data_IF_273484325730
#
_entry.id   IF_273484325730
#
_cell.length_a   1.000
_cell.length_b   1.000
_cell.length_c   1.000
_cell.angle_alpha   90.00
_cell.angle_beta   90.00
_cell.angle_gamma   90.00
#
_symmetry.space_group_name_H-M   'P 1'
#
loop_
_entity.id
_entity.type
_entity.pdbx_description
1 polymer ?
#
# COMPACT_ATOMS: atom_id res chain seq x y z
N UNK A 1 -13.85 24.31 1.62
CA UNK A 1 -13.65 23.81 2.63
C UNK A 1 -12.93 22.62 2.15
N UNK A 2 -12.29 21.85 3.14
CA UNK A 2 -11.08 20.83 3.04
C UNK A 2 -11.19 19.55 3.27
N UNK A 3 -11.41 18.63 2.16
CA UNK A 3 -11.49 17.30 2.47
C UNK A 3 -10.38 16.04 2.81
N UNK A 4 -9.10 16.55 1.74
CA UNK A 4 -7.76 16.24 2.29
C UNK A 4 -6.40 16.32 2.63
N UNK A 5 -5.89 15.87 3.76
CA UNK A 5 -4.92 16.18 4.47
C UNK A 5 -3.61 15.43 4.42
N UNK A 6 -2.52 15.71 4.13
CA UNK A 6 -1.06 15.21 4.13
C UNK A 6 -0.09 15.57 4.49
N UNK A 7 1.02 14.84 5.09
CA UNK A 7 2.15 15.54 5.81
C UNK A 7 3.19 15.23 4.84
N UNK A 8 3.71 16.20 4.37
CA UNK A 8 4.95 15.44 3.41
C UNK A 8 6.08 14.71 4.17
N UNK A 9 6.65 13.77 3.92
CA UNK A 9 7.72 12.92 4.68
C UNK A 9 8.82 13.19 4.03
N UNK A 10 10.25 13.59 4.54
CA UNK A 10 10.93 13.13 6.16
C UNK A 10 10.52 14.59 6.55
N UNK A 11 10.09 14.56 8.14
CA UNK A 11 9.67 15.25 8.82
C UNK A 11 11.73 15.57 9.39
N UNK A 12 11.55 16.94 9.43
CA UNK A 12 13.14 17.59 10.69
C UNK A 12 13.08 16.70 11.66
N UNK A 13 14.20 16.09 12.28
CA UNK A 13 14.60 14.90 14.07
C UNK A 13 13.95 15.56 14.88
N UNK A 14 13.91 16.71 14.81
CA UNK A 14 13.57 17.66 16.00
C UNK A 14 11.76 17.02 16.01
N UNK A 15 10.67 17.08 15.24
CA UNK A 15 9.17 16.83 15.17
C UNK A 15 8.96 15.84 15.17
N UNK A 16 8.15 15.36 16.33
CA UNK A 16 7.23 13.69 16.43
C UNK A 16 6.49 13.63 15.37
N UNK A 17 7.14 12.91 14.19
CA UNK A 17 6.14 12.53 13.18
C UNK A 17 4.95 11.92 13.45
N UNK A 18 4.94 10.80 14.94
CA UNK A 18 3.83 10.07 14.60
C UNK A 18 2.22 10.96 15.91
N UNK A 19 2.98 12.38 16.71
CA UNK A 19 2.18 12.64 17.26
C UNK A 19 1.72 14.41 16.12
N UNK A 20 2.59 14.35 14.58
CA UNK A 20 2.01 14.86 13.69
C UNK A 20 0.86 14.56 12.96
N UNK A 21 1.14 13.09 12.57
CA UNK A 21 0.23 11.92 11.85
C UNK A 21 -1.04 12.13 12.24
N UNK A 22 -1.05 11.90 14.17
CA UNK A 22 -2.01 11.17 14.44
C UNK A 22 -2.97 12.77 14.76
N UNK A 23 -2.47 13.72 14.45
CA UNK A 23 -3.41 15.39 14.89
C UNK A 23 -4.20 15.60 13.80
N UNK A 24 -4.30 14.51 12.56
CA UNK A 24 -4.75 14.79 11.36
C UNK A 24 -6.35 14.47 11.68
N UNK A 25 -7.20 14.98 11.24
CA UNK A 25 -8.49 14.21 11.34
C UNK A 25 -8.80 13.23 10.99
N UNK A 26 -9.64 11.62 11.65
CA UNK A 26 -9.71 10.71 10.75
C UNK A 26 -10.40 10.85 9.17
N UNK A 27 -11.39 11.59 8.86
CA UNK A 27 -12.18 11.81 7.91
C UNK A 27 -11.24 12.65 6.87
N UNK A 28 -10.55 12.79 7.38
CA UNK A 28 -9.22 13.89 6.47
C UNK A 28 -7.54 13.09 5.48
N UNK A 29 -7.23 11.86 6.88
CA UNK A 29 -6.23 11.35 6.37
C UNK A 29 -6.35 10.77 5.20
N UNK A 30 -6.29 11.34 4.15
CA UNK A 30 -6.50 10.51 2.55
C UNK A 30 -4.99 9.85 2.63
N UNK A 31 -3.88 9.96 2.97
CA UNK A 31 -2.67 9.30 3.11
C UNK A 31 -2.80 7.97 3.82
N UNK A 32 -3.63 8.25 4.53
CA UNK A 32 -3.82 6.51 5.19
C UNK A 32 -3.03 6.22 6.53
N UNK A 33 -2.23 7.28 6.94
CA UNK A 33 -1.19 6.96 8.03
C UNK A 33 -1.28 7.17 9.50
N UNK A 34 -2.94 7.47 9.92
CA UNK A 34 -3.13 7.73 11.36
C UNK A 34 -3.07 6.49 12.36
N UNK A 35 -2.90 6.12 13.15
CA UNK A 35 -3.01 5.21 13.85
C UNK A 35 -4.30 4.34 13.90
N UNK A 36 -5.23 4.96 13.85
CA UNK A 36 -6.79 4.59 14.12
C UNK A 36 -6.92 3.92 12.84
N UNK A 37 -6.31 4.73 11.62
CA UNK A 37 -6.72 3.70 10.43
C UNK A 37 -5.76 2.33 10.31
N UNK A 38 -4.78 1.98 10.82
CA UNK A 38 -4.06 0.69 10.91
C UNK A 38 -4.78 -0.08 11.74
N UNK A 39 -5.53 0.69 13.12
CA UNK A 39 -6.08 -0.13 14.17
C UNK A 39 -7.33 -0.73 13.59
N UNK A 40 -8.06 0.00 12.39
CA UNK A 40 -9.35 -0.30 12.12
C UNK A 40 -8.96 -1.48 10.81
N UNK A 41 -8.11 -1.63 10.02
CA UNK A 41 -7.68 -2.65 9.40
C UNK A 41 -7.39 -3.63 10.13
N UNK A 42 -6.18 -3.70 11.70
CA UNK A 42 -6.12 -4.64 12.06
C UNK A 42 -7.14 -5.25 12.61
N UNK A 43 -8.37 -4.72 13.41
CA UNK A 43 -9.54 -5.07 14.03
C UNK A 43 -11.08 -5.89 13.09
N UNK A 44 -10.30 -5.98 11.64
CA UNK A 44 -11.21 -5.63 10.47
C UNK A 44 -12.76 -5.13 10.47
N UNK A 45 -12.56 -3.89 11.14
CA UNK A 45 -13.96 -3.11 11.33
C UNK A 45 -13.90 -2.21 9.95
N UNK A 46 -12.86 -2.25 9.15
CA UNK A 46 -12.61 -1.57 8.04
C UNK A 46 -12.32 -2.76 6.85
N UNK A 47 -13.19 -2.44 5.99
CA UNK A 47 -12.85 -3.10 3.85
C UNK A 47 -12.09 -2.19 3.93
N UNK A 48 -10.98 -3.40 2.82
CA UNK A 48 -10.42 -1.69 2.26
C UNK A 48 -11.45 -0.92 0.99
N UNK A 49 -12.30 -1.60 1.16
CA UNK A 49 -13.14 -0.62 -0.07
C UNK A 49 -14.38 0.20 0.93
N UNK A 50 -14.12 0.77 2.40
CA UNK A 50 -14.89 1.84 2.99
C UNK A 50 -14.37 3.24 2.60
N UNK A 51 -15.59 3.63 2.28
CA UNK A 51 -15.33 4.83 2.21
C UNK A 51 -15.07 6.36 3.47
N UNK A 52 -15.15 5.61 4.14
CA UNK A 52 -14.49 6.43 5.76
C UNK A 52 -13.29 5.71 6.14
N UNK A 53 -12.67 4.74 5.77
CA UNK A 53 -11.47 4.48 6.33
C UNK A 53 -10.29 4.29 4.98
N UNK A 54 -8.82 4.94 5.26
CA UNK A 54 -8.08 5.54 4.48
C UNK A 54 -7.28 4.28 4.64
N UNK A 55 -6.71 3.26 3.51
CA UNK A 55 -5.28 2.32 3.33
C UNK A 55 -4.26 3.49 3.10
N UNK A 56 -2.75 3.05 3.11
CA UNK A 56 -2.03 3.95 2.09
C UNK A 56 -2.29 3.88 0.85
N UNK A 57 -2.11 4.90 0.12
CA UNK A 57 -2.29 5.17 -1.56
C UNK A 57 -0.99 4.07 -2.33
N UNK A 58 -0.09 3.49 -1.98
CA UNK A 58 0.90 2.12 -2.64
C UNK A 58 0.05 1.17 -1.63
N UNK A 59 -0.13 0.68 -0.61
CA UNK A 59 -0.98 -0.42 -0.58
C UNK A 59 -2.61 -0.57 -1.28
N UNK A 60 -3.01 0.69 -1.19
CA UNK A 60 -4.60 0.86 -2.41
C UNK A 60 -3.99 0.48 -3.96
N UNK A 61 -2.89 0.79 -4.08
CA UNK A 61 -2.20 1.24 -5.52
C UNK A 61 -2.22 -0.71 -6.25
N UNK A 62 -1.75 -1.67 -5.15
CA UNK A 62 -1.32 -2.74 -5.22
C UNK A 62 -2.61 -3.45 -5.23
N UNK A 63 -2.89 -3.34 -4.05
CA UNK A 63 -4.77 -4.18 -4.42
C UNK A 63 -4.99 -4.01 -6.00
N UNK A 64 -5.28 -3.03 -6.27
CA UNK A 64 -6.05 -2.50 -7.46
C UNK A 64 -5.60 -2.88 -8.93
N UNK A 65 -3.55 -3.14 -8.73
CA UNK A 65 -3.32 -3.55 -9.59
C UNK A 65 -3.81 -5.33 -9.44
N UNK A 66 -3.63 -5.63 -8.45
CA UNK A 66 -3.97 -7.38 -8.11
C UNK A 66 -5.74 -7.47 -8.62
N UNK A 67 -6.48 -6.73 -8.47
CA UNK A 67 -7.70 -6.28 -8.90
C UNK A 67 -7.55 -6.54 -10.30
N UNK A 68 -7.28 -5.79 -10.82
CA UNK A 68 -7.02 -5.28 -12.70
C UNK A 68 -6.50 -6.21 -13.69
N UNK A 69 -5.56 -7.30 -12.73
CA UNK A 69 -5.16 -8.39 -13.61
C UNK A 69 -5.57 -10.19 -13.05
N UNK A 70 -7.20 -9.73 -12.76
CA UNK A 70 -7.71 -10.96 -11.75
C UNK A 70 -7.04 -11.78 -10.96
N UNK A 71 -6.41 -11.53 -9.97
CA UNK A 71 -5.30 -12.11 -9.05
C UNK A 71 -6.38 -12.56 -7.97
N UNK A 72 -6.77 -13.85 -8.73
CA UNK A 72 -7.59 -14.46 -7.12
C UNK A 72 -6.67 -14.98 -6.03
N UNK A 73 -7.04 -14.33 -4.64
CA UNK A 73 -6.15 -13.68 -3.75
C UNK A 73 -6.50 -15.00 -2.62
N UNK A 74 -8.08 -15.41 -2.70
CA UNK A 74 -8.80 -16.36 -1.30
C UNK A 74 -7.49 -17.26 -1.10
N UNK A 75 -7.05 -17.98 -0.36
CA UNK A 75 -5.83 -19.28 -0.04
C UNK A 75 -4.22 -19.12 -0.90
N UNK A 76 -4.36 -18.05 -1.42
CA UNK A 76 -3.11 -17.53 -1.78
C UNK A 76 -2.28 -17.42 -0.87
N UNK A 77 -1.06 -17.87 -1.16
CA UNK A 77 0.23 -18.19 -0.24
C UNK A 77 0.87 -16.31 -0.05
N UNK A 78 1.69 -15.76 0.31
CA UNK A 78 1.51 -14.06 -0.21
C UNK A 78 2.82 -14.23 0.79
N UNK A 79 4.01 -13.57 0.31
CA UNK A 79 5.44 -13.29 1.37
C UNK A 79 5.36 -11.62 0.53
N UNK A 80 5.42 -11.12 1.78
CA UNK A 80 5.52 -9.90 2.00
C UNK A 80 6.68 -8.93 3.04
N UNK A 81 7.86 -9.03 1.53
CA UNK A 81 9.55 -8.42 2.21
C UNK A 81 9.10 -6.96 2.68
N UNK A 82 9.26 -6.71 3.54
CA UNK A 82 8.84 -4.90 4.64
C UNK A 82 8.15 -5.17 4.85
N UNK A 83 8.44 -4.27 6.39
CA UNK A 83 7.14 -3.87 7.47
C UNK A 83 7.11 -2.90 7.64
N UNK A 84 6.71 -1.83 6.56
CA UNK A 84 6.46 -0.29 6.92
C UNK A 84 5.54 -0.07 7.04
N UNK A 85 5.30 0.94 7.76
CA UNK A 85 3.85 1.32 8.17
C UNK A 85 3.10 1.72 6.87
N UNK A 86 3.92 2.31 5.87
CA UNK A 86 3.03 2.93 4.42
C UNK A 86 2.81 1.58 3.58
N UNK A 87 3.71 0.59 3.80
CA UNK A 87 3.31 -0.13 2.67
C UNK A 87 3.26 -1.44 3.37
N UNK A 88 4.17 -2.36 3.81
CA UNK A 88 3.92 -3.63 4.13
C UNK A 88 3.72 -4.29 4.82
N UNK A 89 3.35 -3.81 5.91
CA UNK A 89 2.09 -4.10 7.27
C UNK A 89 0.80 -3.76 7.10
N UNK A 90 0.44 -2.54 6.55
CA UNK A 90 -1.18 -2.47 6.37
C UNK A 90 -1.25 -3.45 5.40
N UNK A 91 -0.34 -3.52 4.01
CA UNK A 91 -0.52 -4.52 2.85
C UNK A 91 -1.19 -5.91 3.64
N UNK A 92 -0.54 -6.30 4.69
CA UNK A 92 -0.02 -7.74 4.70
C UNK A 92 -1.73 -7.75 5.64
N UNK A 93 -1.74 -7.15 6.29
CA UNK A 93 -3.03 -7.26 6.90
C UNK A 93 -4.06 -7.48 6.52
N UNK A 94 -4.43 -6.20 5.13
CA UNK A 94 -4.96 -5.87 3.84
C UNK A 94 -5.85 -7.37 3.22
N UNK A 95 -4.49 -8.05 2.90
CA UNK A 95 -4.56 -9.37 2.26
C UNK A 95 -4.73 -10.21 3.27
N UNK A 96 -4.58 -10.60 4.53
CA UNK A 96 -5.06 -11.64 5.42
C UNK A 96 -6.72 -11.20 5.88
N UNK A 97 -7.53 -10.08 5.46
CA UNK A 97 -8.81 -10.04 5.54
C UNK A 97 -9.26 -10.62 4.31
N UNK A 98 -8.52 -10.50 2.61
CA UNK A 98 -8.74 -10.99 1.77
C UNK A 98 -8.91 -12.48 1.41
N UNK A 99 -8.26 -13.00 2.85
CA UNK A 99 -8.14 -14.51 2.82
C UNK A 99 -6.81 -15.30 2.46
N UNK A 100 -5.78 -14.78 2.16
CA UNK A 100 -4.40 -14.97 1.75
C UNK A 100 -3.86 -15.20 2.98
N UNK A 101 -2.85 -16.05 2.91
CA UNK A 101 -2.01 -17.10 3.62
C UNK A 101 -0.88 -16.01 3.79
N UNK A 102 -0.67 -15.39 4.97
CA UNK A 102 0.20 -13.87 4.64
C UNK A 102 2.11 -14.09 5.97
N UNK A 103 3.05 -14.37 5.02
CA UNK A 103 4.29 -14.18 5.79
C UNK A 103 4.84 -12.80 5.19
N UNK A 104 5.08 -12.03 6.88
CA UNK A 104 5.92 -10.70 6.53
C UNK A 104 7.43 -11.10 6.92
N UNK A 105 8.37 -10.83 5.97
CA UNK A 105 9.78 -10.50 5.94
C UNK A 105 10.18 -9.10 6.32
N UNK A 106 11.17 -8.95 7.03
CA UNK A 106 12.44 -7.77 7.06
C UNK A 106 13.16 -8.31 6.74
N UNK A 107 14.33 -7.05 6.24
CA UNK A 107 15.40 -7.04 6.25
C UNK A 107 16.65 -7.94 7.43
N UNK A 108 15.54 -8.14 8.66
CA UNK A 108 16.18 -8.89 9.94
C UNK A 108 16.12 -10.16 9.61
N UNK A 109 15.05 -10.58 8.66
CA UNK A 109 14.19 -12.12 8.97
C UNK A 109 15.70 -13.25 8.62
N UNK A 110 15.72 -13.86 9.07
CA UNK A 110 16.46 -15.00 8.64
C UNK A 110 15.48 -16.03 7.43
N UNK A 111 16.59 -16.58 6.54
CA UNK A 111 16.50 -17.41 5.54
C UNK A 111 15.15 -16.86 4.74
N UNK A 112 15.28 -15.57 4.33
CA UNK A 112 14.11 -14.70 3.50
C UNK A 112 13.46 -15.70 2.15
N UNK A 113 15.03 -16.13 1.59
CA UNK A 113 14.69 -17.29 0.39
C UNK A 113 13.62 -18.38 0.74
N UNK A 114 13.69 -18.97 1.48
CA UNK A 114 12.79 -20.28 1.53
C UNK A 114 11.09 -19.67 2.13
N UNK A 115 11.47 -18.65 2.31
CA UNK A 115 9.72 -17.77 2.34
C UNK A 115 9.37 -17.20 1.01
N UNK A 116 10.01 -16.80 0.47
CA UNK A 116 9.75 -16.38 -1.25
C UNK A 116 9.55 -17.48 -1.99
N UNK A 117 10.46 -18.80 -1.95
CA UNK A 117 10.32 -19.63 -2.89
C UNK A 117 8.83 -20.62 -2.42
N UNK A 118 8.33 -20.49 -1.85
CA UNK A 118 6.67 -20.51 -1.14
C UNK A 118 5.58 -19.60 -1.99
N UNK A 119 5.75 -18.46 -1.77
CA UNK A 119 5.21 -17.40 -2.19
C UNK A 119 4.23 -17.68 -3.60
N UNK A 120 3.13 -17.56 -3.90
CA UNK A 120 2.10 -17.21 -5.02
C UNK A 120 2.12 -15.73 -5.41
N UNK A 121 2.32 -15.50 -4.67
CA UNK A 121 2.54 -13.57 -5.02
C UNK A 121 3.62 -12.88 -4.33
N UNK A 122 4.74 -12.55 -4.27
CA UNK A 122 5.24 -11.84 -3.66
C UNK A 122 5.32 -10.40 -3.72
N UNK A 123 5.67 -9.65 -2.98
CA UNK A 123 5.70 -7.73 -2.68
C UNK A 123 6.75 -7.44 -1.78
N UNK A 124 7.42 -6.91 -2.36
CA UNK A 124 8.94 -6.54 -2.17
C UNK A 124 8.63 -4.88 -1.84
N UNK A 125 9.09 -4.13 -0.72
CA UNK A 125 9.03 -2.51 -0.07
C UNK A 125 9.94 -2.72 0.62
N UNK A 126 11.11 -2.79 0.56
CA UNK A 126 12.49 -2.87 1.63
C UNK A 126 13.02 -1.27 1.74
N UNK A 127 12.90 -1.00 -0.25
CA UNK A 127 13.72 -0.13 -0.26
C UNK A 127 15.50 -0.09 -0.57
N UNK A 128 15.98 -1.75 -0.28
CA UNK A 128 16.82 -2.21 -0.90
C UNK A 128 17.22 -2.75 -2.23
N UNK A 129 17.56 -2.04 -3.01
CA UNK A 129 17.96 -2.55 -4.64
C UNK A 129 18.33 -3.96 -4.78
N UNK A 130 17.75 -4.49 -5.26
CA UNK A 130 18.28 -5.94 -5.97
C UNK A 130 18.10 -6.91 -4.58
N UNK A 131 16.93 -6.93 -3.40
CA UNK A 131 17.49 -7.44 -2.46
C UNK A 131 17.00 -8.51 -2.75
N UNK A 132 15.80 -8.78 -3.13
CA UNK A 132 15.11 -10.30 -3.20
C UNK A 132 15.73 -10.51 -5.13
N UNK A 133 16.35 -12.03 -5.05
CA UNK A 133 16.66 -12.49 -6.33
C UNK A 133 15.67 -13.07 -6.70
N UNK A 134 15.93 -12.96 -8.53
CA UNK A 134 15.42 -13.73 -9.50
C UNK A 134 14.92 -15.17 -9.12
N UNK A 135 15.95 -15.85 -8.86
CA UNK A 135 16.22 -17.68 -8.58
C UNK A 135 15.42 -17.55 -7.16
N UNK A 136 14.93 -16.99 -6.73
CA UNK A 136 13.82 -16.97 -5.34
C UNK A 136 12.71 -17.22 -5.61
N UNK A 137 12.17 -16.82 -6.89
CA UNK A 137 10.73 -16.72 -7.12
C UNK A 137 10.16 -17.78 -7.87
N UNK A 138 9.53 -18.47 -7.00
CA UNK A 138 8.56 -19.27 -7.12
C UNK A 138 7.92 -19.17 -8.53
N UNK A 139 7.91 -20.00 -9.48
CA UNK A 139 7.39 -20.54 -10.75
C UNK A 139 6.26 -20.55 -10.81
N UNK A 140 5.79 -19.74 -12.10
CA UNK A 140 4.00 -19.45 -11.85
C UNK A 140 4.12 -17.59 -10.96
N UNK A 141 4.99 -17.66 -10.05
CA UNK A 141 4.32 -16.44 -8.83
C UNK A 141 3.87 -14.90 -9.77
N UNK A 142 3.06 -14.46 -8.95
CA UNK A 142 3.24 -13.09 -9.22
C UNK A 142 3.73 -12.05 -8.30
N UNK A 143 4.73 -11.14 -8.89
CA UNK A 143 6.11 -10.20 -8.52
C UNK A 143 5.56 -8.87 -8.76
N UNK A 144 5.16 -8.18 -7.13
CA UNK A 144 5.18 -6.88 -7.14
C UNK A 144 6.21 -6.02 -6.30
N UNK A 145 6.68 -5.06 -7.26
CA UNK A 145 7.81 -4.83 -6.50
C UNK A 145 7.69 -3.01 -6.71
N UNK A 146 7.43 -3.07 -4.88
CA UNK A 146 6.90 -1.44 -4.61
C UNK A 146 8.39 -0.56 -4.06
N UNK A 147 9.85 -1.24 -4.15
CA UNK A 147 11.25 -0.67 -4.13
C UNK A 147 10.80 0.61 -4.91
N UNK A 148 11.88 1.66 -4.79
CA UNK A 148 12.34 2.73 -5.17
C UNK A 148 13.63 2.68 -5.23
N UNK A 149 14.64 2.78 -5.48
CA UNK A 149 16.20 2.78 -5.40
C UNK A 149 16.54 3.89 -6.06
N UNK A 150 17.38 4.93 -5.89
CA UNK A 150 17.68 5.65 -7.38
C UNK A 150 19.37 5.32 -6.41
N UNK A 151 20.29 5.04 -7.72
CA UNK A 151 21.19 4.60 -8.15
C UNK A 151 21.77 5.75 -9.36
N UNK A 152 23.02 6.23 -8.96
CA UNK A 152 24.02 7.28 -9.73
C UNK A 152 25.46 6.29 -9.98
N UNK A 153 25.67 6.12 -11.28
CA UNK A 153 26.63 5.72 -11.68
C UNK A 153 28.03 6.52 -11.51
N UNK A 154 29.02 6.55 -10.41
CA UNK A 154 29.77 7.17 -10.07
C UNK A 154 30.54 8.31 -10.94
N UNK A 155 31.25 7.40 -12.43
CA UNK A 155 31.66 7.44 -13.48
C UNK A 155 31.14 7.73 -14.47
N UNK A 156 29.81 7.43 -14.86
CA UNK A 156 29.24 8.42 -16.34
C UNK A 156 27.99 9.13 -15.21
N UNK A 157 27.66 9.70 -14.40
CA UNK A 157 27.00 10.33 -13.50
C UNK A 157 25.12 9.73 -14.12
N UNK A 158 25.14 8.81 -14.58
CA UNK A 158 23.94 8.42 -15.13
C UNK A 158 22.76 8.24 -13.50
N UNK A 159 21.77 8.67 -13.71
CA UNK A 159 20.68 8.02 -12.73
C UNK A 159 19.84 6.70 -13.45
N UNK A 160 19.84 5.78 -12.05
CA UNK A 160 18.75 4.67 -12.15
C UNK A 160 17.94 4.62 -11.56
N UNK A 161 16.82 4.10 -11.28
CA UNK A 161 15.62 4.00 -11.10
C UNK A 161 15.95 2.51 -10.66
N UNK A 162 15.81 1.49 -10.08
CA UNK A 162 15.47 0.00 -9.53
C UNK A 162 14.58 -0.37 -8.25
N UNK A 163 14.13 -1.24 -8.49
CA UNK A 163 13.41 -1.68 -6.98
C UNK A 163 14.29 -3.03 -6.38
N UNK A 164 13.11 -3.47 -5.54
CA UNK A 164 13.93 -4.20 -4.34
C UNK A 164 13.97 -5.86 -5.27
N UNK A 165 13.25 -5.89 -6.10
CA UNK A 165 13.50 -7.34 -6.90
C UNK A 165 14.56 -7.21 -8.24
N UNK A 166 15.72 -7.94 -8.28
CA UNK A 166 16.75 -8.19 -8.95
C UNK A 166 15.42 -8.65 -10.93
N UNK A 167 15.39 -7.78 -11.69
CA UNK A 167 15.42 -7.72 -13.09
C UNK A 167 16.40 -8.24 -13.57
N UNK A 168 16.19 -9.83 -14.13
CA UNK A 168 16.86 -10.76 -14.78
C UNK A 168 16.20 -11.34 -15.51
N UNK A 169 16.83 -11.84 -17.21
CA UNK A 169 15.62 -12.56 -17.92
C UNK A 169 15.15 -14.02 -16.98
N UNK A 170 16.13 -14.40 -16.06
CA UNK A 170 15.01 -15.62 -15.29
C UNK A 170 14.04 -14.93 -14.86
N UNK A 171 14.24 -13.58 -14.00
CA UNK A 171 12.81 -13.79 -13.56
C UNK A 171 11.50 -13.74 -14.22
N UNK A 172 11.39 -12.91 -15.39
CA UNK A 172 10.82 -13.49 -16.51
C UNK A 172 10.36 -14.43 -16.40
N UNK A 173 10.98 -15.56 -16.81
CA UNK A 173 11.16 -16.95 -17.22
C UNK A 173 9.77 -17.43 -16.04
N UNK A 174 10.45 -17.08 -14.64
CA UNK A 174 9.81 -17.74 -13.37
C UNK A 174 8.14 -17.52 -13.02
N UNK A 175 8.46 -15.86 -12.96
CA UNK A 175 6.76 -14.93 -12.79
C UNK A 175 6.34 -14.87 -13.88
N UNK A 176 4.93 -15.41 -13.20
CA UNK A 176 3.50 -15.00 -14.22
C UNK A 176 3.07 -13.15 -14.70
N UNK A 177 3.62 -12.91 -13.51
CA UNK A 177 3.52 -11.28 -13.45
C UNK A 177 4.17 -10.40 -12.64
N UNK A 178 4.82 -9.02 -13.39
CA UNK A 178 5.89 -8.52 -12.69
C UNK A 178 6.26 -7.32 -13.31
N UNK A 179 5.63 -6.30 -12.00
CA UNK A 179 5.59 -5.14 -12.13
C UNK A 179 6.60 -4.28 -12.67
N UNK A 180 6.88 -3.49 -13.54
CA UNK A 180 8.30 -2.95 -13.57
C UNK A 180 8.86 -1.79 -12.58
N UNK A 181 9.83 -1.87 -12.74
CA UNK A 181 10.48 -0.28 -11.84
C UNK A 181 11.60 0.81 -12.54
N UNK A 182 11.23 1.98 -13.12
CA UNK A 182 10.07 2.45 -12.86
C UNK A 182 8.36 1.93 -13.35
N UNK A 183 7.66 2.68 -12.88
CA UNK A 183 6.36 2.20 -14.27
C UNK A 183 5.28 1.41 -13.49
N UNK A 184 5.46 0.85 -12.16
CA UNK A 184 4.73 -0.15 -11.29
C UNK A 184 3.93 0.58 -10.56
N UNK A 185 3.86 0.04 -9.39
CA UNK A 185 3.70 0.66 -7.97
C UNK A 185 3.38 2.31 -7.78
N UNK A 186 4.77 2.94 -7.72
CA UNK A 186 4.91 4.22 -8.24
C UNK A 186 3.53 5.01 -8.65
N UNK A 187 3.21 5.37 -9.91
CA UNK A 187 2.19 6.21 -10.11
C UNK A 187 0.92 5.59 -9.68
N UNK A 188 0.25 4.51 -9.54
CA UNK A 188 -0.58 4.07 -8.90
C UNK A 188 -0.55 4.55 -7.29
N UNK A 189 0.47 4.86 -6.75
CA UNK A 189 0.34 5.37 -5.26
C UNK A 189 -0.19 7.00 -5.10
N UNK A 190 -0.08 7.75 -6.23
CA UNK A 190 -0.41 8.66 -6.38
C UNK A 190 -1.83 9.22 -7.27
N UNK A 191 -1.92 7.64 -8.24
CA UNK A 191 -3.44 7.78 -8.09
C UNK A 191 -4.65 7.96 -7.12
N UNK A 192 -4.22 6.35 -5.97
CA UNK A 192 -4.95 6.42 -5.47
C UNK A 192 -5.05 7.26 -4.10
N UNK A 193 -4.03 7.92 -3.87
CA UNK A 193 -4.19 9.13 -3.26
C UNK A 193 -4.82 9.74 -3.66
N UNK A 194 -5.08 10.36 -5.11
CA UNK A 194 -6.72 11.52 -5.32
C UNK A 194 -7.57 10.86 -5.44
N UNK A 195 -7.87 8.86 -5.45
CA UNK A 195 -8.62 8.08 -5.08
C UNK A 195 -9.35 8.26 -3.95
N UNK A 196 -8.09 8.65 -2.76
CA UNK A 196 -8.77 8.71 -1.20
C UNK A 196 -9.62 9.89 -0.99
N UNK A 197 -9.04 10.97 -1.65
CA UNK A 197 -9.30 12.39 -1.59
C UNK A 197 -11.01 12.70 -1.98
N UNK A 198 -11.16 11.71 -3.17
CA UNK A 198 -12.31 11.78 -3.92
C UNK A 198 -13.34 11.27 -3.11
N UNK A 199 -12.94 9.77 -2.35
CA UNK A 199 -13.71 9.37 -1.48
C UNK A 199 -13.94 10.21 -0.27
N UNK A 200 -13.03 10.96 0.24
CA UNK A 200 -12.95 11.88 1.56
C UNK A 200 -14.75 12.90 1.22
N UNK A 201 -14.10 13.30 -0.27
CA UNK A 201 -15.02 14.26 -0.47
C UNK A 201 -16.65 13.84 -0.61
N UNK A 202 -16.80 12.84 -1.37
CA UNK A 202 -18.38 11.91 -1.05
C UNK A 202 -18.67 11.74 0.10
N UNK A 203 -18.14 11.40 1.04
CA UNK A 203 -18.11 10.61 2.08
C UNK A 203 -19.10 11.98 2.82
N UNK A 204 -17.84 12.89 2.93
CA UNK A 204 -18.68 14.37 3.47
C UNK A 204 -20.19 15.01 2.58
N UNK A 205 -19.97 14.98 1.73
CA UNK A 205 -21.23 15.44 0.83
C UNK A 205 -22.15 14.82 1.15
N UNK A 206 -22.52 13.59 0.96
CA UNK A 206 -23.28 12.18 1.81
C UNK A 206 -23.97 12.75 3.50
N UNK A 207 -22.88 13.29 4.48
CA UNK A 207 -23.14 13.65 5.71
C UNK A 207 -23.87 15.29 5.52
N UNK A 208 -23.24 15.50 4.56
CA UNK A 208 -23.89 17.19 4.63
C UNK A 208 -25.31 17.23 4.26
N UNK A 209 -25.71 16.39 3.23
CA UNK A 209 -27.13 16.01 2.79
C UNK A 209 -27.80 15.15 3.54
N UNK A 210 -27.49 14.51 4.59
CA UNK A 210 -28.24 13.60 5.35
C UNK A 210 -28.83 14.61 6.57
N UNK A 211 -27.50 15.15 7.20
CA UNK A 211 -27.89 16.47 7.89
C UNK A 211 -28.86 17.12 7.81
N UNK A 212 -29.02 17.64 6.33
CA UNK A 212 -30.46 18.42 5.87
C UNK A 212 -31.54 17.88 5.93
N UNK A 213 -31.54 16.68 5.50
CA UNK A 213 -32.66 16.19 5.84
C UNK A 213 -33.44 15.54 6.66
N UNK A 214 -32.49 15.24 7.84
CA UNK A 214 -32.64 15.20 9.28
C UNK A 214 -33.44 16.20 9.74
N UNK A 215 -32.44 17.49 9.66
CA UNK A 215 -33.05 18.97 10.01
C UNK A 215 -34.51 19.19 9.31
N UNK A 216 -34.92 19.00 8.11
CA UNK A 216 -36.22 18.97 7.64
C UNK A 216 -37.34 18.33 7.87
N UNK A 217 -37.14 16.94 8.23
CA UNK A 217 -38.03 16.35 9.13
C UNK A 217 -38.47 16.68 10.23
N UNK A 218 -37.62 17.29 11.30
CA UNK A 218 -37.65 17.43 12.45
C UNK A 218 -38.62 19.02 12.27
N UNK A 219 -38.39 20.05 11.58
CA UNK A 219 -39.12 21.07 11.69
C UNK A 219 -40.83 20.52 10.89
N UNK A 220 -41.21 19.35 10.21
CA UNK A 220 -42.60 19.35 9.63
C UNK A 220 -43.08 18.13 10.82
N UNK A 221 -42.59 18.22 11.84
CA UNK A 221 -43.34 17.09 12.92
C UNK A 221 -43.75 18.37 14.21
N UNK A 222 -43.72 19.62 13.90
CA UNK A 222 -43.74 20.42 14.93
C UNK A 222 -44.99 21.73 14.42
#
# INVERSE_FOLDING_TARGET
MVDGILVQLPLPQQLDRRRILDAICLEKDVDGLHSLQLADLCSCATSPSSPTSFIPGAVRGILHLLEFYDIKLPGKVVCVVGASRTVGLPLALALSSLGCTVTICTVQTNHVRAKVERADILIASTGVANLVKADWIKPGAVVIDAGITVMENKATKQITICGDVEKTDNLWKRASLVTPVPGGVGPMTVVMLLQNTLDAYKARLTQEILKQHRNRCTLVNH
#
